data_IF_492886464101
#
_entry.id   IF_492886464101
#
_cell.length_a   1.000
_cell.length_b   1.000
_cell.length_c   1.000
_cell.angle_alpha   90.00
_cell.angle_beta   90.00
_cell.angle_gamma   90.00
#
_symmetry.space_group_name_H-M   'P 1'
#
loop_
_entity.id
_entity.type
_entity.pdbx_description
1 polymer ?
#
# COMPACT_ATOMS: atom_id res chain seq x y z
N UNK A 1 3.68 -24.29 2.87
CA UNK A 1 4.32 -23.56 3.49
C UNK A 1 5.60 -24.37 4.68
N UNK A 2 6.38 -24.26 4.76
CA UNK A 2 7.43 -24.49 5.65
C UNK A 2 6.67 -24.16 7.12
N UNK A 3 7.04 -25.22 8.62
CA UNK A 3 6.98 -24.99 9.83
C UNK A 3 7.71 -24.03 9.77
N UNK A 4 6.71 -22.78 10.88
CA UNK A 4 7.54 -21.76 11.64
C UNK A 4 8.38 -22.28 12.55
N UNK A 5 10.22 -22.00 12.59
CA UNK A 5 10.78 -22.39 13.28
C UNK A 5 10.64 -20.96 14.64
N UNK A 6 10.42 -21.26 15.64
CA UNK A 6 10.87 -20.35 16.66
C UNK A 6 12.21 -20.00 16.88
N UNK A 7 12.02 -18.40 16.88
CA UNK A 7 13.42 -17.77 16.93
C UNK A 7 12.97 -16.91 18.18
N UNK A 8 14.24 -16.15 18.45
CA UNK A 8 14.10 -15.28 19.38
C UNK A 8 13.92 -13.82 18.90
N UNK A 9 13.09 -13.17 19.48
CA UNK A 9 12.78 -11.61 18.70
C UNK A 9 13.60 -10.73 19.16
N UNK A 10 14.73 -10.57 19.36
CA UNK A 10 15.48 -9.44 19.89
C UNK A 10 15.64 -8.01 19.58
N UNK A 11 15.82 -7.25 20.50
CA UNK A 11 16.05 -5.70 19.95
C UNK A 11 17.25 -5.57 18.88
N UNK A 12 16.63 -5.20 17.79
CA UNK A 12 17.15 -4.49 16.72
C UNK A 12 18.07 -3.29 16.94
N UNK A 13 19.40 -2.94 16.68
CA UNK A 13 20.43 -2.36 16.67
C UNK A 13 20.25 -1.07 16.60
N UNK A 14 20.63 -0.01 17.45
CA UNK A 14 20.35 1.49 16.75
C UNK A 14 18.99 1.76 17.37
N UNK A 15 18.38 2.52 16.81
CA UNK A 15 17.12 3.52 16.76
C UNK A 15 15.80 2.89 16.30
N UNK A 16 16.04 1.35 16.33
CA UNK A 16 14.26 0.40 15.57
C UNK A 16 13.38 1.08 15.62
N UNK A 17 12.75 1.46 16.62
CA UNK A 17 11.54 2.51 16.63
C UNK A 17 11.65 3.59 16.03
N UNK A 18 12.79 4.32 15.30
CA UNK A 18 12.59 5.39 14.69
C UNK A 18 11.92 5.72 13.73
N UNK A 19 10.92 7.25 13.73
CA UNK A 19 9.99 7.07 12.17
C UNK A 19 10.64 6.60 10.72
N UNK A 20 9.53 6.21 10.27
CA UNK A 20 9.77 5.71 8.91
C UNK A 20 9.36 6.90 8.09
N UNK A 21 10.06 7.31 7.03
CA UNK A 21 9.49 8.18 5.62
C UNK A 21 9.45 8.00 4.54
N UNK A 22 8.08 7.60 3.74
CA UNK A 22 7.76 7.23 2.79
C UNK A 22 8.12 8.53 1.99
N UNK A 23 8.39 7.84 0.77
CA UNK A 23 8.62 9.18 -0.57
C UNK A 23 7.86 9.79 -0.33
N UNK A 24 7.07 10.59 -1.12
CA UNK A 24 5.88 11.65 -1.67
C UNK A 24 5.18 11.20 -2.56
N UNK A 25 5.24 9.74 -2.59
CA UNK A 25 4.01 9.44 -3.01
C UNK A 25 3.97 7.62 -2.96
N UNK A 26 2.52 7.06 -3.37
CA UNK A 26 2.47 5.74 -3.12
C UNK A 26 1.88 5.00 -4.42
N UNK A 27 2.19 4.20 -4.85
CA UNK A 27 1.92 3.22 -5.81
C UNK A 27 0.36 2.31 -5.93
N UNK A 28 -0.17 2.87 -6.54
CA UNK A 28 -1.55 1.90 -6.87
C UNK A 28 -1.82 0.75 -7.67
N UNK A 29 -1.99 -0.28 -7.53
CA UNK A 29 -2.40 -1.24 -8.59
C UNK A 29 -3.63 -2.11 -8.85
N UNK A 30 -4.10 -1.47 -10.08
CA UNK A 30 -5.53 -2.32 -10.05
C UNK A 30 -5.31 -3.75 -10.48
N UNK A 31 -5.93 -4.48 -9.70
CA UNK A 31 -5.91 -5.97 -9.90
C UNK A 31 -6.67 -6.68 -11.32
N UNK A 32 -7.32 -5.69 -11.59
CA UNK A 32 -7.53 -7.05 -12.75
C UNK A 32 -6.50 -6.13 -14.06
N UNK A 33 -5.59 -5.32 -13.98
CA UNK A 33 -4.36 -4.88 -14.69
C UNK A 33 -3.29 -6.07 -14.67
N UNK A 34 -3.43 -6.92 -13.45
CA UNK A 34 -1.86 -7.64 -13.03
C UNK A 34 -1.98 -9.01 -14.30
N UNK A 35 -1.38 -9.16 -14.81
CA UNK A 35 -0.84 -10.63 -15.54
C UNK A 35 -0.68 -11.43 -14.50
N UNK A 36 0.27 -10.84 -13.39
CA UNK A 36 1.25 -12.17 -12.33
C UNK A 36 1.51 -11.36 -11.31
N UNK A 37 0.98 -11.94 -10.28
CA UNK A 37 1.17 -11.91 -8.73
C UNK A 37 2.02 -12.74 -8.03
N UNK A 38 3.32 -12.01 -8.05
CA UNK A 38 4.65 -13.55 -7.25
C UNK A 38 3.61 -13.66 -5.65
N UNK A 39 4.01 -15.28 -5.35
CA UNK A 39 3.59 -15.55 -4.01
C UNK A 39 4.89 -15.09 -2.93
N UNK A 40 4.25 -14.78 -2.08
CA UNK A 40 5.54 -14.60 -0.55
C UNK A 40 6.55 -15.82 -0.52
N UNK A 41 7.14 -15.53 0.18
CA UNK A 41 8.07 -16.49 0.44
C UNK A 41 7.42 -17.23 1.62
N UNK A 42 8.77 -18.74 1.74
CA UNK A 42 8.36 -19.97 2.45
C UNK A 42 7.70 -19.35 3.99
N UNK A 43 8.49 -18.00 4.41
CA UNK A 43 8.10 -17.41 5.79
C UNK A 43 6.81 -16.70 5.68
N UNK A 44 6.11 -16.32 4.25
CA UNK A 44 5.05 -15.81 4.32
C UNK A 44 5.01 -14.11 4.38
N UNK A 45 5.97 -13.50 4.30
CA UNK A 45 6.64 -12.24 4.73
C UNK A 45 7.16 -11.42 3.37
N UNK A 46 7.53 -11.81 2.88
CA UNK A 46 9.01 -10.93 1.93
C UNK A 46 8.22 -11.88 0.06
N UNK A 47 7.87 -10.80 -0.89
CA UNK A 47 7.69 -11.04 -2.17
C UNK A 47 8.71 -10.68 -3.14
N UNK A 48 9.68 -11.12 -3.12
CA UNK A 48 10.95 -11.05 -3.93
C UNK A 48 11.15 -11.09 -5.44
N UNK A 49 9.90 -11.37 -6.29
CA UNK A 49 9.96 -10.70 -7.79
C UNK A 49 8.70 -10.16 -8.06
N UNK A 50 8.75 -9.46 -9.48
CA UNK A 50 8.32 -8.41 -9.96
C UNK A 50 6.96 -8.74 -10.22
N UNK A 51 5.68 -7.97 -10.10
CA UNK A 51 4.30 -7.55 -10.23
C UNK A 51 4.55 -7.40 -12.06
N UNK A 52 3.79 -8.81 -12.37
CA UNK A 52 3.89 -8.37 -13.99
C UNK A 52 2.48 -7.74 -14.76
N UNK A 53 2.10 -6.75 -15.28
CA UNK A 53 0.98 -6.13 -15.86
C UNK A 53 0.91 -6.92 -17.10
N UNK A 54 -0.43 -6.42 -17.34
CA UNK A 54 -0.88 -6.89 -18.55
C UNK A 54 -0.20 -6.09 -19.57
N UNK A 55 -0.42 -6.75 -20.71
CA UNK A 55 0.59 -5.73 -22.00
C UNK A 55 -0.56 -4.03 -22.13
N UNK A 56 0.50 -3.13 -21.92
CA UNK A 56 0.08 -1.82 -21.86
C UNK A 56 -0.36 -1.20 -20.76
N UNK A 57 -0.50 -1.91 -19.69
CA UNK A 57 -1.33 -1.49 -18.47
C UNK A 57 -0.12 -1.28 -17.46
N UNK A 58 -0.43 -0.56 -16.29
CA UNK A 58 0.88 -0.04 -15.50
C UNK A 58 0.36 0.35 -14.25
N UNK A 59 1.03 0.06 -13.25
CA UNK A 59 0.72 1.03 -12.15
C UNK A 59 0.06 2.81 -11.83
N UNK A 60 -0.22 3.22 -11.29
CA UNK A 60 -0.35 4.50 -10.58
C UNK A 60 0.26 5.05 -9.64
N UNK A 61 1.01 6.41 -9.48
CA UNK A 61 1.24 6.72 -8.15
C UNK A 61 0.36 7.88 -7.94
N UNK A 62 0.48 7.89 -6.91
CA UNK A 62 -0.70 9.02 -6.16
C UNK A 62 0.63 10.13 -5.27
N UNK A 63 0.78 11.54 -5.28
CA UNK A 63 1.21 12.43 -4.39
C UNK A 63 0.84 11.97 -2.66
N UNK A 64 1.55 11.85 -1.93
CA UNK A 64 1.04 12.41 -0.34
C UNK A 64 1.66 13.54 -0.12
N UNK A 65 1.13 14.09 0.74
CA UNK A 65 2.11 15.30 1.44
C UNK A 65 2.95 14.73 2.55
N UNK A 66 3.81 15.19 2.37
CA UNK A 66 5.25 14.42 3.51
C UNK A 66 4.42 14.75 5.15
N UNK A 67 4.93 13.31 5.66
CA UNK A 67 4.54 13.71 7.58
C UNK A 67 3.09 13.37 7.40
N UNK A 68 1.71 13.10 6.65
CA UNK A 68 0.51 12.88 6.48
C UNK A 68 0.73 11.37 6.86
N UNK A 69 0.72 10.43 6.05
CA UNK A 69 1.42 9.07 5.69
C UNK A 69 1.53 8.67 7.12
N UNK A 70 0.18 7.61 7.44
CA UNK A 70 -0.05 6.65 8.55
C UNK A 70 -0.22 4.78 7.90
N UNK A 71 0.58 4.52 8.38
CA UNK A 71 0.29 3.31 7.70
C UNK A 71 0.27 2.36 9.03
N UNK A 72 -0.54 1.11 9.02
CA UNK A 72 -1.39 0.38 9.98
C UNK A 72 -1.41 -1.12 9.46
N UNK A 73 -1.18 -1.90 10.68
CA UNK A 73 -1.96 -3.40 10.68
C UNK A 73 -2.53 -3.63 11.81
N UNK A 74 -3.93 -3.94 12.08
CA UNK A 74 -4.58 -4.63 13.38
C UNK A 74 -4.69 -5.88 13.00
N UNK A 75 -4.62 -6.81 14.51
CA UNK A 75 -5.16 -8.05 14.15
C UNK A 75 -6.62 -7.88 14.76
N UNK A 76 -7.28 -8.55 13.81
CA UNK A 76 -8.59 -8.73 14.24
C UNK A 76 -9.63 -10.28 13.94
N UNK A 77 -10.45 -10.37 14.86
CA UNK A 77 -11.38 -12.00 14.45
C UNK A 77 -10.96 -12.52 15.90
N UNK A 78 -11.86 -13.60 15.81
CA UNK A 78 -12.33 -14.56 17.06
C UNK A 78 -11.59 -15.36 17.28
N UNK A 79 -11.35 -15.82 18.50
CA UNK A 79 -10.35 -17.08 18.81
C UNK A 79 -10.35 -18.01 17.12
N UNK A 80 -9.63 -18.44 16.87
CA UNK A 80 -9.68 -19.53 15.59
C UNK A 80 -10.12 -18.82 14.19
N UNK A 81 -9.83 -17.89 14.20
CA UNK A 81 -10.47 -16.94 13.26
C UNK A 81 -9.61 -15.63 13.05
N UNK A 82 -9.00 -15.50 13.43
CA UNK A 82 -8.15 -14.49 13.24
C UNK A 82 -7.04 -14.06 12.28
N UNK A 83 -6.87 -12.83 11.92
CA UNK A 83 -5.94 -12.44 10.72
C UNK A 83 -5.48 -11.06 10.90
N UNK A 84 -4.72 -10.27 9.60
CA UNK A 84 -3.95 -8.64 9.88
C UNK A 84 -5.25 -8.08 9.21
N UNK A 85 -5.52 -6.76 9.01
CA UNK A 85 -6.34 -5.75 8.29
C UNK A 85 -5.12 -4.67 8.18
N UNK A 86 -4.30 -4.94 7.22
CA UNK A 86 -3.26 -3.71 7.06
C UNK A 86 -4.16 -2.79 6.27
N UNK A 87 -4.04 -1.14 6.75
CA UNK A 87 -4.14 -0.18 5.58
C UNK A 87 -3.16 1.19 5.80
N UNK A 88 -3.37 2.04 4.53
CA UNK A 88 -2.51 3.51 4.88
C UNK A 88 -3.53 4.64 4.40
N UNK A 89 -3.38 5.18 4.88
CA UNK A 89 -4.08 7.14 5.20
C UNK A 89 -2.74 7.68 5.03
N UNK A 90 -3.36 9.07 4.16
CA UNK A 90 -2.07 9.83 3.69
C UNK A 90 -3.37 11.31 3.23
N UNK A 91 -2.32 12.31 3.41
CA UNK A 91 -3.41 13.74 2.82
C UNK A 91 -3.01 13.65 1.49
N UNK A 92 -3.87 14.19 0.12
CA UNK A 92 -3.77 14.70 -0.36
C UNK A 92 -4.00 16.40 -0.75
N UNK A 93 -2.77 17.60 -1.32
CA UNK A 93 -3.61 18.65 -1.26
C UNK A 93 -4.72 18.68 -2.88
N UNK A 94 -5.25 19.71 -2.30
CA UNK A 94 -6.16 19.88 -3.25
C UNK A 94 -7.46 19.64 -4.24
N UNK A 95 -7.88 19.60 -4.79
CA UNK A 95 -9.08 19.10 -5.22
C UNK A 95 -9.56 19.28 -6.63
N UNK A 96 -8.77 19.20 -7.84
CA UNK A 96 -8.38 19.43 -9.00
C UNK A 96 -9.29 18.65 -9.44
N UNK A 97 -9.37 19.07 -11.35
CA UNK A 97 -9.60 17.80 -12.05
C UNK A 97 -9.28 16.63 -11.87
N UNK A 98 -7.98 16.41 -12.03
CA UNK A 98 -6.91 15.13 -11.90
C UNK A 98 -7.20 14.35 -10.87
N UNK A 99 -7.75 14.69 -9.80
CA UNK A 99 -7.86 14.40 -8.58
C UNK A 99 -9.68 13.74 -8.51
N UNK A 100 -10.22 14.38 -8.82
CA UNK A 100 -11.83 14.23 -8.81
C UNK A 100 -11.84 13.15 -10.06
N UNK A 101 -11.23 12.91 -11.12
CA UNK A 101 -11.21 11.88 -12.11
C UNK A 101 -10.52 10.56 -11.17
N UNK A 102 -9.39 10.54 -10.85
CA UNK A 102 -9.09 9.79 -9.78
C UNK A 102 -10.50 9.14 -8.93
N UNK A 103 -10.29 9.80 -7.90
CA UNK A 103 -11.67 9.38 -6.74
C UNK A 103 -12.89 9.29 -7.61
N UNK A 104 -13.10 9.46 -8.81
CA UNK A 104 -14.31 8.80 -9.55
C UNK A 104 -13.63 7.21 -10.38
N UNK A 105 -13.28 7.36 -11.03
CA UNK A 105 -12.73 6.12 -11.27
C UNK A 105 -11.80 4.77 -10.39
N UNK A 106 -11.48 5.23 -9.00
CA UNK A 106 -10.71 3.95 -8.39
C UNK A 106 -11.88 3.84 -7.22
N UNK A 107 -12.99 4.57 -6.89
CA UNK A 107 -13.73 4.68 -5.64
C UNK A 107 -14.41 3.07 -5.93
N UNK A 108 -14.29 1.97 -5.25
CA UNK A 108 -14.94 0.79 -5.07
C UNK A 108 -14.02 -0.17 -6.07
N UNK A 109 -12.89 0.36 -6.57
CA UNK A 109 -11.73 -0.77 -6.88
C UNK A 109 -11.39 -1.66 -6.11
N UNK A 110 -11.01 -2.28 -6.70
CA UNK A 110 -9.73 -3.60 -6.03
C UNK A 110 -8.39 -3.05 -6.52
N UNK A 111 -7.38 -3.36 -5.71
CA UNK A 111 -6.19 -2.71 -6.15
C UNK A 111 -5.49 -3.52 -4.88
N UNK A 112 -3.98 -2.93 -5.06
CA UNK A 112 -2.80 -3.23 -4.34
C UNK A 112 -1.84 -2.25 -3.96
N UNK A 113 -1.59 -1.75 -2.97
CA UNK A 113 -0.82 -0.71 -2.26
C UNK A 113 0.63 -0.80 -2.27
N UNK A 114 1.26 0.26 -2.79
CA UNK A 114 2.95 -0.40 -2.49
C UNK A 114 4.04 1.13 -1.93
N UNK A 115 4.31 0.75 -0.86
CA UNK A 115 4.75 1.84 -0.01
C UNK A 115 6.17 1.92 -0.49
N UNK A 116 6.97 3.06 -1.06
CA UNK A 116 8.30 3.00 -0.73
C UNK A 116 8.84 4.13 -0.01
N UNK A 117 10.04 4.02 0.39
CA UNK A 117 10.63 4.56 1.26
C UNK A 117 11.82 5.83 1.23
N UNK A 118 12.29 6.53 1.79
CA UNK A 118 13.24 7.63 1.25
C UNK A 118 14.69 6.65 1.69
N UNK A 119 14.95 6.09 2.65
CA UNK A 119 16.09 5.43 3.30
C UNK A 119 16.65 4.46 2.81
N UNK A 120 16.39 4.01 1.08
CA UNK A 120 16.80 2.98 1.04
C UNK A 120 16.03 1.10 1.25
N UNK A 121 15.04 1.50 2.34
CA UNK A 121 14.82 -0.01 2.78
C UNK A 121 13.74 -0.11 1.91
N UNK A 122 13.51 -1.69 1.96
CA UNK A 122 12.79 -2.07 1.12
C UNK A 122 11.35 -1.78 1.37
N UNK A 123 10.42 -1.69 -0.03
CA UNK A 123 9.29 -1.21 -0.01
C UNK A 123 8.00 -2.19 0.75
N UNK A 124 6.94 -1.52 1.42
CA UNK A 124 6.11 -2.35 2.07
C UNK A 124 4.83 -2.36 1.23
N UNK A 125 4.08 -3.61 1.43
CA UNK A 125 3.10 -3.75 0.63
C UNK A 125 1.54 -4.15 0.78
N UNK A 126 0.62 -3.94 0.53
CA UNK A 126 -0.58 -3.99 1.38
C UNK A 126 -1.83 -5.07 0.35
N UNK A 127 -2.70 -5.80 0.83
CA UNK A 127 -3.18 -6.50 -0.77
C UNK A 127 -2.46 -7.45 -1.51
N UNK A 128 -3.43 -8.03 -2.01
CA UNK A 128 -3.05 -9.31 -2.52
C UNK A 128 -4.27 -8.97 -3.72
N UNK A 129 -4.22 -10.43 -4.65
CA UNK A 129 -5.50 -10.30 -6.00
C UNK A 129 -6.42 -11.28 -5.35
N UNK A 130 -6.41 -11.69 -4.52
CA UNK A 130 -7.87 -12.95 -3.23
C UNK A 130 -8.06 -11.97 -2.16
N UNK A 131 -7.34 -10.69 -1.89
CA UNK A 131 -7.79 -10.23 -0.16
C UNK A 131 -7.26 -8.75 -0.89
N UNK A 132 -7.42 -7.78 -1.85
CA UNK A 132 -7.37 -6.46 -2.31
C UNK A 132 -7.61 -5.25 -1.44
N UNK A 133 -7.23 -4.46 -1.36
CA UNK A 133 -7.35 -3.37 -1.08
C UNK A 133 -8.69 -2.16 -1.67
N UNK A 134 -9.14 -1.51 -0.65
CA UNK A 134 -10.22 -0.60 -1.58
C UNK A 134 -10.18 1.15 -1.03
N UNK A 135 -10.22 1.86 -1.38
CA UNK A 135 -10.46 3.46 -1.46
C UNK A 135 -11.32 3.55 -0.27
N UNK A 136 -11.24 4.58 0.55
CA UNK A 136 -12.41 5.44 1.34
C UNK A 136 -11.48 6.91 0.75
N UNK A 137 -11.71 7.89 0.52
CA UNK A 137 -11.43 9.33 0.25
C UNK A 137 -12.92 10.27 1.29
N UNK A 138 -12.13 11.22 2.15
CA UNK A 138 -13.01 12.49 3.12
C UNK A 138 -12.26 13.37 2.23
N UNK A 139 -12.83 14.47 1.69
CA UNK A 139 -12.62 15.82 1.36
C UNK A 139 -12.76 16.84 1.85
N UNK A 140 -12.12 18.16 2.76
CA UNK A 140 -12.15 18.79 3.59
C UNK A 140 -12.00 20.21 2.87
N UNK A 141 -12.87 20.68 2.87
CA UNK A 141 -12.21 22.54 2.12
C UNK A 141 -12.85 23.65 2.76
N UNK A 142 -11.83 24.43 3.42
CA UNK A 142 -11.90 25.80 4.03
C UNK A 142 -11.40 27.07 3.69
N UNK A 143 -11.35 27.83 4.01
CA UNK A 143 -10.33 28.91 4.33
C UNK A 143 -9.04 29.26 4.17
N UNK A 144 -8.59 28.24 5.03
CA UNK A 144 -7.12 27.43 5.79
C UNK A 144 -6.46 26.39 5.01
N UNK A 145 -7.45 25.63 4.49
CA UNK A 145 -6.80 24.37 3.23
C UNK A 145 -8.01 23.86 2.94
N UNK A 146 -7.54 23.42 1.82
CA UNK A 146 -8.20 22.31 1.07
C UNK A 146 -7.34 21.03 1.07
N UNK A 147 -8.08 19.67 1.37
CA UNK A 147 -7.11 18.51 0.91
C UNK A 147 -8.32 17.86 1.10
N UNK A 148 -8.06 16.25 -0.02
CA UNK A 148 -8.29 14.77 0.71
C UNK A 148 -7.55 14.14 1.24
N UNK A 149 -8.30 13.23 1.98
CA UNK A 149 -7.71 12.16 2.81
C UNK A 149 -8.21 10.55 2.35
N UNK A 150 -7.17 10.18 1.77
CA UNK A 150 -7.27 8.69 1.24
C UNK A 150 -7.20 7.83 2.32
N UNK A 151 -7.73 7.00 2.41
CA UNK A 151 -7.33 5.74 2.91
C UNK A 151 -7.75 3.96 2.23
N UNK A 152 -6.33 3.20 2.22
CA UNK A 152 -6.62 2.56 1.46
C UNK A 152 -6.41 1.07 2.29
N UNK A 153 -7.45 0.38 2.43
CA UNK A 153 -7.24 -0.63 3.45
C UNK A 153 -7.89 -2.02 3.02
N UNK A 154 -7.33 -3.26 3.31
CA UNK A 154 -7.38 -4.53 3.14
C UNK A 154 -9.18 -4.90 3.20
N UNK A 155 -9.81 -5.23 2.36
CA UNK A 155 -11.13 -5.52 1.99
C UNK A 155 -11.79 -6.68 3.61
N UNK A 156 -10.82 -7.79 3.55
CA UNK A 156 -10.96 -8.61 4.79
C UNK A 156 -9.51 -8.79 5.47
N UNK A 157 -9.93 -9.43 6.39
CA UNK A 157 -8.45 -9.91 7.44
C UNK A 157 -7.88 -10.73 6.76
N UNK A 158 -6.68 -11.27 6.78
CA UNK A 158 -5.93 -12.37 6.04
C UNK A 158 -4.30 -11.90 6.27
N UNK A 159 -3.68 -11.76 5.39
CA UNK A 159 -2.40 -11.36 5.42
C UNK A 159 -1.88 -9.80 6.11
N UNK A 160 -0.64 -9.91 6.76
CA UNK A 160 0.01 -8.46 6.91
C UNK A 160 0.85 -8.10 6.31
N UNK A 161 1.02 -6.83 6.73
CA UNK A 161 2.14 -5.72 5.48
C UNK A 161 3.39 -6.64 5.01
N UNK A 162 3.62 -7.27 3.91
CA UNK A 162 4.58 -7.52 3.00
C UNK A 162 5.83 -6.37 2.25
N UNK A 163 6.93 -7.42 2.89
CA UNK A 163 8.13 -6.93 1.94
C UNK A 163 8.10 -7.00 0.70
N UNK A 164 8.63 -5.89 0.33
CA UNK A 164 8.16 -5.60 -1.61
C UNK A 164 9.50 -5.57 -2.18
N UNK A 165 10.65 -6.40 -2.73
CA UNK A 165 11.20 -6.11 -3.34
C UNK A 165 11.45 -5.69 -4.89
N UNK A 166 10.62 -6.14 -5.29
CA UNK A 166 10.46 -6.32 -6.66
C UNK A 166 9.79 -4.87 -7.60
N UNK A 167 9.68 -4.75 -8.75
CA UNK A 167 9.79 -4.10 -9.06
C UNK A 167 8.08 -3.73 -9.98
N UNK A 168 7.12 -2.94 -10.66
CA UNK A 168 5.99 -2.88 -11.04
C UNK A 168 5.90 -1.40 -11.98
N UNK A 169 5.61 -1.79 -13.10
CA UNK A 169 5.56 -1.09 -14.19
C UNK A 169 4.90 0.03 -14.06
N UNK A 170 5.61 1.25 -13.89
CA UNK A 170 4.72 2.37 -13.33
C UNK A 170 4.58 3.74 -15.07
N UNK A 171 3.22 4.35 -14.56
CA UNK A 171 2.77 5.05 -16.05
C UNK A 171 3.95 6.54 -16.04
N UNK A 172 4.20 6.12 -17.25
CA UNK A 172 5.69 7.35 -17.94
C UNK A 172 4.98 8.53 -17.97
N UNK A 173 3.42 9.25 -17.57
CA UNK A 173 3.26 10.28 -17.77
C UNK A 173 3.83 11.31 -17.08
N UNK A 174 4.06 12.56 -17.49
CA UNK A 174 5.24 13.76 -17.01
C UNK A 174 4.34 14.09 -15.62
N UNK A 175 4.42 13.67 -14.76
CA UNK A 175 4.23 14.41 -13.94
C UNK A 175 4.52 16.12 -13.87
N UNK A 176 3.52 16.66 -14.43
CA UNK A 176 3.89 18.58 -14.07
C UNK A 176 3.45 18.76 -12.67
#
# INVERSE_FOLDING_TARGET
MAAYVKANVAKPGGMPGKGITPKDRIVVVDIDDIDSFPSRDEAGVVIAEDITMKNGKFGVSVYLTPGTAVLSSNSEGDPDAQGFRPSIQFSHPGNKKEVREFKANWLGKNCIVIIEYCNGEDADIIGTPCNPCQMTVEYTGNNESNANSFTFQQVAKGEDIGIYKGAVTLDSGVQQ
#
